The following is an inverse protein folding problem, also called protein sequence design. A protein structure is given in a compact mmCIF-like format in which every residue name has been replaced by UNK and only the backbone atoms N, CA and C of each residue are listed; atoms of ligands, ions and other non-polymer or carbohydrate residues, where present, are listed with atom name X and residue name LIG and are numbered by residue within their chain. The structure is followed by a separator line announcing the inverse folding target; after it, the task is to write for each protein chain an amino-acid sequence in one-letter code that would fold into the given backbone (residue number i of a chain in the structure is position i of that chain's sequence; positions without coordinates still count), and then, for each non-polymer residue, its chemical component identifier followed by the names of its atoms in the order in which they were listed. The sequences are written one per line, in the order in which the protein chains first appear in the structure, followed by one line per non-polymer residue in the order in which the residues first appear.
data_IF_568009321619
#
_entry.id   IF_568009321619
#
_cell.length_a   1.000
_cell.length_b   1.000
_cell.length_c   1.000
_cell.angle_alpha   90.00
_cell.angle_beta   90.00
_cell.angle_gamma   90.00
#
_symmetry.space_group_name_H-M   'P 1'
#
loop_
_entity.id
_entity.type
_entity.pdbx_description
1 polymer ?
#
# COMPACT_ATOMS: atom_id res chain seq x y z
N UNK A 1 27.84 19.44 -10.21
CA UNK A 1 26.64 18.94 -10.14
C UNK A 1 26.15 18.98 -9.01
N UNK A 2 24.93 19.66 -8.33
CA UNK A 2 24.74 19.22 -7.06
C UNK A 2 23.69 18.15 -7.94
N UNK A 3 24.08 17.05 -6.76
CA UNK A 3 22.94 16.42 -6.89
C UNK A 3 21.84 16.30 -5.91
N UNK A 4 20.49 16.59 -6.11
CA UNK A 4 19.37 16.50 -5.42
C UNK A 4 19.25 15.73 -4.68
N UNK A 5 19.30 16.63 -3.33
CA UNK A 5 19.62 16.52 -2.07
C UNK A 5 18.44 15.11 -1.27
N UNK A 6 18.78 14.21 -1.59
CA UNK A 6 17.53 12.99 -1.36
C UNK A 6 17.59 13.12 0.80
N UNK A 7 17.06 13.93 1.19
CA UNK A 7 16.58 13.89 2.72
C UNK A 7 16.51 12.90 3.01
N UNK A 8 17.58 12.26 4.19
CA UNK A 8 17.55 11.09 4.82
C UNK A 8 16.05 10.59 5.02
N UNK A 9 15.48 9.67 4.33
CA UNK A 9 14.23 9.08 5.20
C UNK A 9 14.21 8.44 6.52
N UNK A 10 14.01 8.73 7.79
CA UNK A 10 14.25 8.24 9.21
C UNK A 10 12.90 7.82 9.61
N UNK A 11 12.83 6.22 10.04
CA UNK A 11 11.64 5.90 10.75
C UNK A 11 11.44 6.90 12.21
N UNK A 12 10.31 7.48 12.55
CA UNK A 12 10.10 8.77 13.81
C UNK A 12 9.37 7.77 14.93
N UNK A 13 9.36 6.66 14.72
CA UNK A 13 8.20 5.91 16.04
C UNK A 13 8.99 4.43 15.90
N UNK A 14 8.80 4.10 17.14
CA UNK A 14 9.20 2.83 17.37
C UNK A 14 8.82 1.27 16.16
N UNK A 15 7.32 2.01 15.83
CA UNK A 15 6.68 0.66 15.11
C UNK A 15 6.75 0.86 13.74
N UNK A 16 7.09 2.09 13.73
CA UNK A 16 8.11 2.86 11.95
C UNK A 16 9.55 1.93 12.00
N UNK A 17 10.08 2.11 13.29
CA UNK A 17 11.80 1.51 13.73
C UNK A 17 11.41 -0.40 12.88
N UNK A 18 10.71 -0.45 13.79
CA UNK A 18 10.26 -2.48 13.35
C UNK A 18 9.98 -2.22 12.09
N UNK A 19 9.21 -1.74 11.68
CA UNK A 19 8.65 -2.06 10.30
C UNK A 19 9.37 -2.14 9.49
N UNK A 20 10.82 -1.27 9.26
CA UNK A 20 12.09 -1.13 8.57
C UNK A 20 12.92 -2.06 8.85
N UNK A 21 12.67 -2.20 10.11
CA UNK A 21 14.01 -3.25 10.34
C UNK A 21 13.25 -4.80 9.85
N UNK A 22 12.38 -4.95 10.13
CA UNK A 22 11.97 -6.04 8.96
C UNK A 22 11.99 -6.11 7.68
N UNK A 23 11.24 -5.32 7.44
CA UNK A 23 11.81 -4.85 5.42
C UNK A 23 13.80 -4.94 5.27
N UNK A 24 14.40 -4.88 5.92
CA UNK A 24 15.86 -5.31 5.80
C UNK A 24 16.12 -6.60 5.93
N UNK A 25 15.25 -7.34 6.73
CA UNK A 25 15.63 -8.70 6.99
C UNK A 25 14.85 -9.91 6.15
N UNK A 26 13.59 -9.23 5.90
CA UNK A 26 12.68 -10.25 5.52
C UNK A 26 12.32 -10.10 3.86
N UNK A 27 12.27 -11.45 2.70
CA UNK A 27 11.75 -11.47 1.81
C UNK A 27 10.57 -10.22 1.00
N UNK A 28 9.42 -11.28 1.96
CA UNK A 28 7.89 -10.55 2.13
C UNK A 28 7.38 -9.79 3.06
N UNK A 29 7.49 -8.77 3.55
CA UNK A 29 6.96 -7.84 4.39
C UNK A 29 5.63 -7.45 4.47
N UNK A 30 4.69 -7.67 5.30
CA UNK A 30 3.27 -7.10 5.43
C UNK A 30 3.24 -5.51 6.19
N UNK A 31 3.34 -4.57 5.98
CA UNK A 31 3.27 -3.27 6.88
C UNK A 31 1.67 -3.14 6.94
N UNK A 32 0.70 -3.36 7.93
CA UNK A 32 -0.65 -3.09 8.17
C UNK A 32 -0.42 -2.23 9.18
N UNK A 33 -2.10 -1.19 9.11
CA UNK A 33 -2.21 -0.06 9.75
C UNK A 33 -2.97 0.97 9.38
N UNK A 34 -3.48 1.89 10.16
CA UNK A 34 -4.33 3.35 9.75
C UNK A 34 -3.25 4.08 8.91
N UNK A 35 -4.44 5.05 8.26
CA UNK A 35 -3.60 5.67 7.19
C UNK A 35 -2.94 6.90 8.17
N UNK A 36 -1.63 7.58 7.41
CA UNK A 36 -0.30 8.16 7.82
C UNK A 36 0.33 7.55 8.82
N UNK A 37 0.44 6.44 9.34
CA UNK A 37 1.45 5.80 9.82
C UNK A 37 2.85 5.48 9.09
N UNK A 38 3.36 6.44 8.14
CA UNK A 38 3.90 6.20 6.93
C UNK A 38 4.35 4.72 6.20
N UNK A 39 3.33 3.87 5.95
CA UNK A 39 3.47 2.33 5.53
C UNK A 39 4.61 2.56 4.09
N UNK A 40 3.66 3.34 3.50
CA UNK A 40 3.83 3.14 1.96
C UNK A 40 4.95 3.89 1.87
N UNK A 41 5.20 5.01 2.34
CA UNK A 41 6.08 6.32 2.46
C UNK A 41 7.76 5.36 2.74
N UNK A 42 7.67 4.63 3.93
CA UNK A 42 8.56 3.69 4.06
C UNK A 42 9.43 2.42 3.22
N UNK A 43 8.28 2.00 2.60
CA UNK A 43 8.66 1.34 1.87
C UNK A 43 8.86 1.45 0.54
N UNK A 44 8.75 2.66 0.34
CA UNK A 44 9.28 3.21 -0.90
C UNK A 44 10.93 3.99 -1.08
N UNK A 45 10.81 4.58 0.10
CA UNK A 45 12.12 4.90 0.87
C UNK A 45 13.18 3.95 0.87
N UNK A 46 12.63 2.65 1.08
CA UNK A 46 13.59 1.26 1.27
C UNK A 46 13.94 1.02 0.07
N UNK A 47 12.82 1.13 -0.90
CA UNK A 47 12.86 0.53 -2.25
C UNK A 47 13.67 0.94 -3.06
N UNK A 48 14.21 2.74 -3.28
CA UNK A 48 14.58 3.59 -3.62
C UNK A 48 16.21 3.54 -2.83
N UNK A 49 16.34 3.43 -1.84
CA UNK A 49 17.52 2.96 -1.45
C UNK A 49 18.33 1.70 -1.64
N UNK A 50 17.59 0.44 -1.38
CA UNK A 50 18.20 -0.79 -2.55
C UNK A 50 17.97 -0.58 -3.80
N UNK A 51 17.88 0.22 -4.79
CA UNK A 51 17.95 0.44 -6.29
C UNK A 51 18.69 0.99 -6.69
N UNK A 52 19.67 2.18 -5.35
CA UNK A 52 20.88 3.20 -5.85
C UNK A 52 21.89 2.18 -5.20
N UNK A 53 21.62 1.00 -4.39
CA UNK A 53 22.47 0.78 -4.28
C UNK A 53 22.93 -0.76 -5.10
N UNK A 54 22.03 -1.04 -6.05
CA UNK A 54 22.20 -1.91 -6.87
C UNK A 54 21.95 -3.13 -6.56
N UNK A 55 21.07 -3.79 -5.23
CA UNK A 55 20.56 -4.47 -4.32
C UNK A 55 19.57 -5.02 -5.41
N UNK A 56 18.81 -4.37 -6.27
CA UNK A 56 17.80 -4.38 -7.30
C UNK A 56 17.99 -3.98 -8.54
N UNK A 57 17.58 -4.64 -9.57
CA UNK A 57 17.66 -4.44 -10.84
C UNK A 57 16.41 -2.95 -10.95
N UNK A 58 15.35 -3.43 -10.45
CA UNK A 58 13.93 -2.44 -11.04
C UNK A 58 13.09 -2.46 -9.79
N UNK A 59 12.16 -1.04 -9.32
CA UNK A 59 11.16 -1.07 -8.54
C UNK A 59 10.01 -1.00 -9.40
N UNK A 60 9.03 -1.75 -8.63
CA UNK A 60 7.57 -2.05 -8.89
C UNK A 60 6.67 -1.80 -8.20
N UNK A 61 5.52 -0.31 -8.54
CA UNK A 61 5.51 0.01 -7.14
C UNK A 61 3.49 -0.46 -8.61
N UNK A 62 2.37 -0.86 -7.37
CA UNK A 62 1.16 -1.10 -7.66
C UNK A 62 0.44 -1.10 -7.06
N UNK A 63 -0.90 -1.11 -7.68
CA UNK A 63 -2.15 -0.82 -6.27
C UNK A 63 -3.33 -1.52 -7.32
N UNK A 64 -4.39 -2.18 -6.54
CA UNK A 64 -5.41 -2.57 -6.87
C UNK A 64 -6.43 -1.38 -7.63
N UNK A 65 -6.96 -1.38 -8.74
CA UNK A 65 -7.42 -0.40 -9.43
C UNK A 65 -9.18 -0.52 -8.66
N UNK A 66 -9.69 0.18 -7.38
CA UNK A 66 -10.98 0.05 -7.55
C UNK A 66 -12.05 0.74 -8.08
N UNK A 67 -13.09 0.51 -8.97
CA UNK A 67 -14.15 1.28 -9.38
C UNK A 67 -14.69 1.56 -8.04
N UNK A 68 -14.60 2.40 -7.27
CA UNK A 68 -14.99 3.32 -5.62
C UNK A 68 -16.76 3.86 -6.37
N UNK A 69 -17.34 2.28 -6.62
CA UNK A 69 -19.17 3.02 -6.69
C UNK A 69 -19.31 3.31 -8.09
N UNK A 70 -18.04 3.49 -9.27
CA UNK A 70 -18.27 3.79 -10.48
C UNK A 70 -17.43 2.63 -11.74
N UNK A 71 -18.60 2.56 -12.42
CA UNK A 71 -17.59 1.12 -13.39
C UNK A 71 -16.78 2.13 -14.06
N UNK A 72 -15.32 1.74 -14.52
CA UNK A 72 -14.72 2.01 -15.05
C UNK A 72 -15.11 2.49 -16.54
N UNK A 73 -15.51 2.16 -16.97
CA UNK A 73 -16.71 2.16 -18.12
C UNK A 73 -17.42 3.50 -18.33
N UNK A 74 -17.60 4.74 -17.45
CA UNK A 74 -18.04 5.56 -17.46
C UNK A 74 -17.29 6.68 -17.69
N UNK A 75 -16.23 6.72 -17.03
CA UNK A 75 -15.41 8.01 -17.40
C UNK A 75 -14.95 7.81 -19.36
N UNK A 76 -14.42 9.28 -19.46
CA UNK A 76 -14.23 9.41 -20.72
C UNK A 76 -12.70 9.27 -20.46
N UNK A 77 -12.57 8.66 -21.85
CA UNK A 77 -10.94 8.61 -22.01
C UNK A 77 -10.67 6.94 -22.10
N UNK A 78 -9.54 7.24 -22.36
CA UNK A 78 -8.68 5.09 -22.18
C UNK A 78 -8.39 5.27 -21.10
N UNK A 79 -8.12 4.08 -21.12
CA UNK A 79 -7.63 2.89 -19.61
C UNK A 79 -6.66 3.63 -19.23
N UNK A 80 -5.78 4.11 -19.78
CA UNK A 80 -4.45 4.62 -18.67
C UNK A 80 -5.61 6.06 -18.15
N UNK A 81 -5.93 7.06 -18.83
CA UNK A 81 -6.43 8.22 -18.23
C UNK A 81 -7.49 7.87 -16.80
N UNK A 82 -8.06 7.01 -17.00
CA UNK A 82 -9.23 6.10 -15.81
C UNK A 82 -8.43 6.06 -14.72
N UNK A 83 -7.03 5.28 -14.88
CA UNK A 83 -6.31 4.58 -14.06
C UNK A 83 -5.21 5.56 -13.35
N UNK A 84 -5.17 6.55 -13.92
CA UNK A 84 -3.61 7.37 -13.45
C UNK A 84 -4.24 8.13 -12.01
N UNK A 85 -5.06 8.46 -11.91
CA UNK A 85 -6.06 9.18 -10.59
C UNK A 85 -5.61 8.40 -9.57
N UNK A 86 -5.75 7.01 -9.48
CA UNK A 86 -5.09 6.11 -8.34
C UNK A 86 -3.98 6.10 -8.03
N UNK A 87 -3.09 5.88 -9.09
CA UNK A 87 -1.72 5.88 -9.12
C UNK A 87 -0.77 7.20 -8.44
N UNK A 88 -1.72 8.01 -8.59
CA UNK A 88 -0.96 9.47 -8.33
C UNK A 88 -0.43 9.87 -7.17
N UNK A 89 -1.18 9.00 -6.17
CA UNK A 89 0.12 9.01 -4.89
C UNK A 89 0.94 8.76 -4.60
N UNK A 90 1.40 7.60 -5.30
CA UNK A 90 2.58 7.05 -5.82
C UNK A 90 3.82 7.50 -6.36
N UNK A 91 3.07 8.49 -7.13
CA UNK A 91 3.89 9.33 -8.50
C UNK A 91 4.14 10.15 -6.98
N UNK A 92 3.81 11.20 -6.25
CA UNK A 92 3.99 12.18 -5.71
C UNK A 92 4.90 11.72 -4.65
N UNK A 93 5.05 10.72 -4.22
CA UNK A 93 5.80 10.04 -3.13
C UNK A 93 7.31 9.90 -3.83
N UNK A 94 7.11 9.05 -5.07
CA UNK A 94 8.59 9.26 -5.67
C UNK A 94 9.44 10.59 -5.84
N UNK A 95 8.43 11.11 -6.51
CA UNK A 95 8.75 12.74 -6.98
C UNK A 95 9.19 13.29 -5.60
N UNK A 96 8.60 12.93 -4.45
CA UNK A 96 8.75 13.39 -2.85
C UNK A 96 10.64 13.40 -2.38
N UNK A 97 10.61 11.66 -2.82
CA UNK A 97 11.77 11.07 -2.10
C UNK A 97 12.84 11.18 -3.53
N UNK A 98 12.91 10.85 -4.50
CA UNK A 98 13.96 10.93 -5.54
C UNK A 98 14.17 11.83 -6.11
N UNK A 99 13.52 12.74 -6.30
CA UNK A 99 12.95 13.97 -6.97
C UNK A 99 12.47 13.60 -8.54
N UNK A 100 12.05 14.78 -9.08
CA UNK A 100 10.98 13.88 -10.17
C UNK A 100 11.99 13.93 -11.69
N UNK A 101 13.12 14.72 -12.02
CA UNK A 101 14.41 14.23 -13.27
C UNK A 101 14.62 13.09 -12.75
N UNK A 102 15.10 12.34 -11.83
CA UNK A 102 15.91 11.48 -11.72
C UNK A 102 14.37 9.79 -12.07
N UNK A 103 13.06 10.26 -11.32
CA UNK A 103 12.61 8.95 -11.80
C UNK A 103 11.87 9.09 -13.00
N UNK A 104 11.83 10.44 -13.99
CA UNK A 104 11.20 10.28 -15.42
C UNK A 104 12.60 9.43 -16.23
N UNK A 105 14.04 9.55 -16.23
CA UNK A 105 15.16 9.28 -16.68
C UNK A 105 15.03 7.87 -16.12
N UNK A 106 14.59 7.14 -15.06
CA UNK A 106 14.54 5.56 -14.19
C UNK A 106 12.91 5.14 -15.10
N UNK A 107 12.03 5.71 -15.26
CA UNK A 107 10.62 5.38 -15.59
C UNK A 107 11.02 5.17 -17.18
N UNK A 108 11.50 5.96 -17.92
CA UNK A 108 11.60 5.64 -19.22
C UNK A 108 12.59 4.86 -19.95
N UNK A 109 13.84 4.13 -18.49
CA UNK A 109 14.18 3.25 -18.90
C UNK A 109 13.48 1.78 -18.68
N UNK A 110 12.55 2.13 -17.86
CA UNK A 110 11.35 0.94 -17.82
C UNK A 110 11.95 0.25 -16.39
N UNK A 111 13.18 1.04 -15.63
CA UNK A 111 14.05 0.39 -13.99
C UNK A 111 12.81 0.74 -12.97
N UNK A 112 11.57 1.73 -13.26
CA UNK A 112 10.55 2.06 -12.34
C UNK A 112 9.39 2.22 -12.90
N UNK A 113 8.47 1.05 -12.90
CA UNK A 113 6.81 0.84 -13.39
C UNK A 113 6.12 1.13 -12.09
N UNK A 114 5.12 2.18 -12.35
CA UNK A 114 4.05 2.29 -11.73
C UNK A 114 2.75 1.77 -12.37
N UNK A 115 2.13 0.38 -11.67
CA UNK A 115 0.84 -0.03 -13.03
C UNK A 115 0.19 -0.74 -11.76
N UNK A 116 -1.19 -0.84 -12.22
CA UNK A 116 -2.41 -1.41 -11.79
C UNK A 116 -2.05 -2.88 -11.35
N UNK A 117 -2.87 -3.23 -10.06
CA UNK A 117 -2.41 -4.89 -9.94
C UNK A 117 -2.59 -5.76 -10.95
N UNK A 118 -3.47 -5.91 -11.32
CA UNK A 118 -4.25 -6.55 -13.14
C UNK A 118 -2.74 -6.42 -14.12
N UNK A 119 -1.78 -5.83 -13.78
CA UNK A 119 -1.22 -5.65 -14.87
C UNK A 119 0.28 -6.72 -14.76
N UNK A 120 0.38 -7.10 -13.30
CA UNK A 120 1.38 -8.16 -12.60
C UNK A 120 0.96 -9.40 -13.33
N UNK A 121 -0.20 -9.86 -13.50
CA UNK A 121 -0.77 -10.95 -14.35
C UNK A 121 0.07 -11.64 -15.38
N UNK A 122 0.42 -13.29 -15.10
CA UNK A 122 1.31 -13.93 -16.42
C UNK A 122 2.80 -13.58 -16.32
N UNK A 123 3.13 -12.28 -15.58
CA UNK A 123 4.63 -11.70 -15.12
C UNK A 123 5.49 -13.01 -14.19
N UNK A 124 6.24 -12.83 -14.27
CA UNK A 124 7.58 -13.35 -13.48
C UNK A 124 8.57 -12.27 -12.87
N UNK A 125 8.61 -11.56 -11.65
CA UNK A 125 8.70 -10.39 -10.94
C UNK A 125 10.45 -10.25 -10.14
N UNK A 126 11.41 -10.64 -11.22
CA UNK A 126 12.62 -11.21 -10.90
C UNK A 126 13.56 -9.46 -10.60
N UNK A 127 14.65 -9.85 -9.89
CA UNK A 127 15.36 -8.73 -8.91
C UNK A 127 14.58 -7.55 -9.41
N UNK A 128 13.79 -7.84 -8.46
CA UNK A 128 12.57 -5.97 -8.26
C UNK A 128 12.56 -6.03 -6.79
N UNK A 129 12.44 -4.96 -6.50
CA UNK A 129 11.65 -4.39 -5.48
C UNK A 129 10.64 -3.64 -5.38
N UNK A 130 9.29 -4.87 -5.31
CA UNK A 130 7.49 -4.53 -5.61
C UNK A 130 7.37 -4.17 -4.27
N UNK A 131 6.38 -3.05 -4.22
CA UNK A 131 4.95 -2.16 -3.56
C UNK A 131 3.71 -2.82 -4.44
N UNK A 132 3.02 -3.30 -3.27
CA UNK A 132 1.48 -3.57 -3.35
C UNK A 132 1.03 -2.96 -2.48
N UNK A 133 0.44 -1.47 -2.71
CA UNK A 133 -0.25 -0.60 -1.78
C UNK A 133 -1.87 -0.80 -1.98
N UNK A 134 -2.23 -0.71 -1.04
CA UNK A 134 -4.01 -0.54 -0.74
C UNK A 134 -4.25 -2.14 -0.67
N UNK A 135 -3.48 -2.63 -0.19
CA UNK A 135 -3.80 -4.33 -0.30
C UNK A 135 -4.83 -4.87 0.10
N UNK A 136 -5.86 -4.38 0.80
CA UNK A 136 -7.02 -4.66 1.76
C UNK A 136 -7.91 -4.64 0.76
N UNK A 137 -7.71 -3.93 -0.83
CA UNK A 137 -8.97 -3.63 -1.34
C UNK A 137 -8.52 -4.73 -2.98
N UNK A 138 -7.87 -5.58 -2.48
CA UNK A 138 -7.12 -7.02 -3.36
C UNK A 138 -8.65 -8.09 -3.14
N UNK A 139 -9.16 -8.78 -3.87
CA UNK A 139 -9.65 -9.83 -3.69
C UNK A 139 -8.62 -10.89 -3.35
N UNK A 140 -9.26 -12.74 -2.58
CA UNK A 140 -8.35 -13.46 -2.20
C UNK A 140 -7.78 -13.89 -3.73
N UNK A 141 -8.11 -14.13 -4.84
CA UNK A 141 -7.77 -14.39 -6.00
C UNK A 141 -6.46 -13.22 -6.11
N UNK A 142 -6.79 -12.61 -6.71
CA UNK A 142 -5.83 -11.10 -6.95
C UNK A 142 -4.18 -11.50 -5.87
N UNK A 143 -4.47 -11.13 -4.53
CA UNK A 143 -3.25 -11.75 -3.43
C UNK A 143 -2.90 -12.88 -4.22
N UNK A 144 -3.61 -13.69 -4.53
CA UNK A 144 -2.76 -14.69 -4.66
C UNK A 144 -2.36 -14.85 -5.83
N UNK A 145 -2.75 -14.22 -6.89
CA UNK A 145 -2.15 -13.82 -8.11
C UNK A 145 -0.65 -13.31 -7.92
N UNK A 146 -0.93 -12.18 -7.57
CA UNK A 146 0.22 -11.37 -7.24
C UNK A 146 1.66 -12.03 -6.38
N UNK A 147 1.21 -12.16 -5.27
CA UNK A 147 2.00 -13.56 -4.35
C UNK A 147 2.61 -14.54 -4.95
N UNK A 148 1.73 -15.20 -6.09
CA UNK A 148 2.88 -16.00 -7.30
C UNK A 148 3.43 -15.26 -8.22
N UNK A 149 3.65 -14.20 -8.41
CA UNK A 149 4.71 -13.95 -9.20
C UNK A 149 6.43 -13.10 -8.81
N UNK A 150 6.51 -13.45 -7.64
CA UNK A 150 7.35 -12.93 -6.87
C UNK A 150 8.54 -14.35 -7.65
N UNK A 151 9.44 -13.54 -8.17
CA UNK A 151 10.77 -14.33 -9.05
C UNK A 151 12.11 -13.73 -7.77
N UNK A 152 13.02 -14.97 -8.15
CA UNK A 152 14.73 -14.87 -7.61
C UNK A 152 14.95 -13.40 -7.64
N UNK A 153 15.66 -13.15 -6.14
CA UNK A 153 16.32 -11.69 -6.08
C UNK A 153 15.17 -10.20 -5.65
N UNK A 154 14.20 -10.79 -5.53
CA UNK A 154 13.04 -9.62 -5.75
C UNK A 154 12.52 -9.59 -3.73
N UNK A 155 12.11 -8.51 -3.75
CA UNK A 155 11.61 -8.17 -2.30
C UNK A 155 10.33 -7.46 -2.37
N UNK A 156 9.68 -7.90 -1.42
CA UNK A 156 8.40 -7.35 -1.76
C UNK A 156 7.58 -6.52 -0.29
N UNK A 157 6.56 -5.85 -0.86
CA UNK A 157 6.11 -4.83 0.70
C UNK A 157 4.91 -5.02 -0.04
N UNK A 158 4.03 -5.59 1.37
CA UNK A 158 2.59 -5.04 0.56
C UNK A 158 2.25 -4.16 2.04
N UNK A 159 1.31 -3.19 1.85
CA UNK A 159 1.12 -2.29 2.87
C UNK A 159 -0.62 -2.26 2.62
N UNK A 160 -1.10 -1.93 3.92
CA UNK A 160 -2.65 -1.77 4.02
C UNK A 160 -3.08 -1.47 4.96
N UNK A 161 -4.35 -1.07 4.82
CA UNK A 161 -5.57 -1.11 6.43
C UNK A 161 -6.28 -1.46 6.40
N UNK A 162 -6.63 -2.55 7.40
CA UNK A 162 -8.04 -3.51 7.30
C UNK A 162 -9.31 -2.76 8.12
N UNK A 163 -9.24 -1.05 8.21
CA UNK A 163 -10.48 -0.33 8.56
C UNK A 163 -10.79 0.16 7.11
N UNK A 164 -9.70 0.65 6.33
CA UNK A 164 -10.31 1.14 4.65
C UNK A 164 -10.47 0.38 3.54
N UNK A 165 -11.81 -0.57 3.87
CA UNK A 165 -11.99 -1.48 2.99
C UNK A 165 -13.34 -0.84 2.06
N UNK A 166 -12.90 -1.13 0.44
CA UNK A 166 -13.89 -0.54 -0.33
C UNK A 166 -14.18 -1.32 -1.68
N UNK A 167 -14.11 -2.39 -0.81
CA UNK A 167 -14.47 -3.85 -1.66
C UNK A 167 -16.07 -3.93 -1.84
N UNK A 168 -16.59 -3.81 -3.26
CA UNK A 168 -17.79 -3.81 -3.40
C UNK A 168 -18.95 -5.29 -2.63
N UNK A 169 -20.03 -4.90 -2.19
CA UNK A 169 -21.02 -6.18 -1.68
C UNK A 169 -20.22 -6.73 -0.44
N UNK A 170 -19.52 -6.25 0.07
CA UNK A 170 -18.40 -6.88 1.69
C UNK A 170 -17.77 -8.06 1.34
N UNK A 171 -17.33 -7.94 0.08
CA UNK A 171 -16.39 -9.27 -0.68
C UNK A 171 -15.05 -9.50 0.85
N UNK A 172 -14.88 -10.22 0.76
CA UNK A 172 -13.57 -11.03 1.33
C UNK A 172 -12.38 -10.17 0.99
N UNK A 173 -11.79 -9.70 1.90
CA UNK A 173 -10.08 -8.95 1.56
C UNK A 173 -9.32 -9.71 1.24
N UNK A 174 -8.86 -9.66 0.30
CA UNK A 174 -7.23 -10.71 -0.43
C UNK A 174 -6.62 -10.64 0.88
N UNK A 175 -5.61 -9.24 1.76
CA UNK A 175 -5.05 -8.98 2.68
C UNK A 175 -5.55 -9.88 4.09
N UNK A 176 -6.60 -9.99 4.22
CA UNK A 176 -7.03 -10.10 5.51
C UNK A 176 -7.25 -11.92 5.50
N UNK A 177 -7.15 -12.69 4.15
CA UNK A 177 -7.18 -13.73 3.75
C UNK A 177 -5.06 -14.32 3.68
N UNK A 178 -4.84 -13.27 2.65
CA UNK A 178 -3.10 -13.31 2.96
C UNK A 178 -2.94 -13.61 4.78
N UNK A 179 -3.35 -12.39 5.45
CA UNK A 179 -2.62 -12.70 7.06
C UNK A 179 -2.65 -13.65 7.71
N UNK A 180 -4.31 -15.03 7.51
CA UNK A 180 -4.61 -15.55 7.90
C UNK A 180 -3.31 -17.17 7.47
N UNK A 181 -3.80 -16.98 5.80
CA UNK A 181 -3.13 -18.18 5.46
C UNK A 181 -1.68 -17.99 5.82
N UNK A 182 -0.98 -16.98 5.38
CA UNK A 182 0.65 -17.14 5.48
C UNK A 182 1.22 -16.80 7.24
N UNK A 183 0.37 -16.72 7.87
CA UNK A 183 1.19 -16.17 9.46
C UNK A 183 2.34 -17.13 9.57
N UNK A 184 2.55 -18.64 9.27
CA UNK A 184 3.11 -19.95 9.55
C UNK A 184 4.47 -19.43 8.87
N UNK A 185 4.58 -18.33 7.71
CA UNK A 185 5.86 -18.95 7.01
C UNK A 185 6.96 -17.80 7.49
N UNK A 186 7.91 -17.99 7.86
CA UNK A 186 9.07 -17.72 9.01
C UNK A 186 9.64 -16.64 7.90
N UNK A 187 10.01 -16.35 6.20
CA UNK A 187 10.16 -16.05 5.69
C UNK A 187 9.66 -14.70 5.55
N UNK A 188 8.26 -14.59 5.79
CA UNK A 188 7.46 -13.67 5.35
C UNK A 188 7.47 -12.96 7.05
N UNK A 189 7.69 -11.39 7.07
CA UNK A 189 7.20 -10.41 7.88
C UNK A 189 6.04 -9.95 8.34
N UNK A 190 5.64 -9.83 9.69
CA UNK A 190 3.85 -9.01 9.47
C UNK A 190 4.14 -7.90 10.59
N UNK A 191 4.04 -6.72 10.42
CA UNK A 191 4.12 -5.23 11.17
C UNK A 191 2.94 -4.68 11.27
N UNK A 192 2.44 -4.52 12.73
CA UNK A 192 1.93 -4.03 12.67
C UNK A 192 1.60 -2.32 13.42
N UNK A 193 1.22 -0.81 12.59
CA UNK A 193 1.58 0.00 12.69
C UNK A 193 0.10 0.23 13.54
N UNK A 194 0.50 1.12 14.14
CA UNK A 194 -0.90 1.87 15.41
C UNK A 194 -1.30 3.38 14.96
N UNK A 195 -2.00 3.61 15.89
CA UNK A 195 -2.55 5.30 16.12
C UNK A 195 -1.38 6.11 16.77
N UNK A 196 -0.56 5.43 17.47
CA UNK A 196 0.48 5.74 17.84
C UNK A 196 1.62 6.11 17.01
N UNK A 197 1.71 5.43 15.69
CA UNK A 197 2.34 5.82 14.49
C UNK A 197 2.36 6.64 13.56
N UNK A 198 0.87 7.29 13.72
CA UNK A 198 0.29 8.27 13.06
C UNK A 198 1.66 9.78 13.20
N UNK A 199 2.14 10.44 12.51
CA UNK A 199 2.80 10.85 11.99
C UNK A 199 2.02 12.38 10.79
N UNK A 200 1.39 13.26 11.64
CA UNK A 200 0.53 13.94 10.72
C UNK A 200 0.94 15.35 11.11
N UNK A 201 0.59 16.43 10.87
CA UNK A 201 0.42 17.70 11.18
C UNK A 201 -0.57 18.06 12.59
N UNK A 202 0.38 18.68 13.92
CA UNK A 202 -1.26 18.52 14.76
C UNK A 202 -2.32 18.78 14.49
N UNK A 203 -2.53 20.01 13.90
CA UNK A 203 -3.82 20.66 13.26
C UNK A 203 -4.73 19.58 12.65
N UNK A 204 -4.04 18.31 11.59
CA UNK A 204 -4.53 17.63 10.80
C UNK A 204 -5.15 16.64 11.99
N UNK A 205 -4.18 16.19 13.19
CA UNK A 205 -4.67 15.65 13.81
C UNK A 205 -5.95 15.78 15.05
N UNK A 206 -5.97 16.82 14.96
CA UNK A 206 -7.24 17.43 15.76
C UNK A 206 -7.81 17.47 15.05
N UNK A 207 -8.17 17.77 13.91
CA UNK A 207 -9.43 17.02 12.54
C UNK A 207 -9.99 16.21 12.31
N UNK A 208 -8.86 15.20 12.55
CA UNK A 208 -9.41 14.10 12.24
C UNK A 208 -10.11 13.37 13.85
N UNK A 209 -9.62 13.31 15.25
CA UNK A 209 -10.24 13.05 16.48
C UNK A 209 -11.78 13.97 16.36
N UNK A 210 -11.95 15.03 15.94
CA UNK A 210 -13.24 16.02 16.22
C UNK A 210 -13.79 15.50 15.02
N UNK A 211 -13.63 14.62 14.33
CA UNK A 211 -14.93 14.13 13.42
C UNK A 211 -14.92 12.60 13.72
N UNK A 212 -13.62 11.74 14.34
CA UNK A 212 -14.24 10.69 14.86
C UNK A 212 -15.15 11.07 16.17
N UNK A 213 -14.90 11.80 17.23
CA UNK A 213 -15.95 12.19 18.02
C UNK A 213 -17.13 12.39 17.73
N UNK A 214 -17.42 12.74 16.33
CA UNK A 214 -18.49 13.01 16.10
C UNK A 214 -19.45 11.75 15.55
N UNK A 215 -18.39 11.14 14.81
CA UNK A 215 -19.36 9.91 14.11
C UNK A 215 -19.17 8.77 15.48
N UNK A 216 -18.79 8.74 16.16
CA UNK A 216 -18.92 8.05 17.65
C UNK A 216 -20.76 8.15 18.55
N UNK A 217 -20.10 9.61 18.39
CA UNK A 217 -21.88 9.83 18.81
C UNK A 217 -22.96 10.46 18.07
N UNK A 218 -22.83 10.13 16.75
CA UNK A 218 -23.90 10.09 16.14
C UNK A 218 -24.21 8.76 15.51
N UNK A 219 -23.56 7.39 15.80
CA UNK A 219 -23.90 6.45 15.18
C UNK A 219 -24.94 5.65 16.00
N UNK A 220 -25.81 5.30 15.82
CA UNK A 220 -26.97 5.13 16.14
C UNK A 220 -26.51 3.32 16.95
N UNK A 221 -26.68 2.71 18.05
CA UNK A 221 -26.83 1.46 18.56
C UNK A 221 -27.39 0.77 17.34
N UNK A 222 -26.29 -0.08 17.31
CA UNK A 222 -26.14 -1.69 16.68
C UNK A 222 -28.12 -1.85 16.67
N UNK A 223 -28.93 -1.72 16.31
CA UNK A 223 -29.91 -2.18 16.62
C UNK A 223 -30.61 -3.52 17.35
N UNK A 224 -30.65 -3.51 18.13
CA UNK A 224 -31.54 -5.04 18.81
C UNK A 224 -32.59 -5.26 17.83
N UNK A 225 -32.45 -6.03 17.01
CA UNK A 225 -33.48 -6.92 16.40
C UNK A 225 -34.80 -7.61 16.87
N UNK A 226 -36.02 -6.60 17.34
CA UNK A 226 -37.19 -7.29 18.10
C UNK A 226 -37.49 -8.56 16.53
N UNK A 227 -37.69 -9.65 17.58
CA UNK A 227 -38.02 -10.84 17.20
C UNK A 227 -39.18 -9.87 17.14
N UNK A 228 -40.20 -10.29 16.14
CA UNK A 228 -41.39 -9.97 16.02
C UNK A 228 -42.12 -11.64 16.21
N UNK A 229 -42.54 -12.27 17.42
CA UNK A 229 -43.45 -12.86 17.59
C UNK A 229 -44.56 -12.75 16.58
N UNK A 230 -44.81 -13.56 16.12
CA UNK A 230 -46.23 -13.58 15.33
C UNK A 230 -46.99 -14.79 15.96
N UNK A 231 -47.95 -14.44 16.62
CA UNK A 231 -49.13 -15.33 17.40
C UNK A 231 -50.15 -15.53 15.91
#
# INVERSE_FOLDING_TARGET
CALPICKPVKPKTLGQKYYVDAIRKKMIVFGIGPAGTGKTYLAMAMAIQAFKNGEVGRIILTRPAIEAGEKLGFLPGDLQSKIDPYLRPLYDALYQIMGAESYLHNSEKGLIEVAPLAYMRGRTLDNAYIILDEAQNTTPAQMKMFLTRIGFGSKVIITGDQTQKDLPGGAVSGLDTALKVLKRIDDIGFCYLTSSDVVRHPLVQKIVQAYETYEQKNTPPAGRRRIRERN
#
